data_IF_226821071668
#
_entry.id   IF_226821071668
#
_cell.length_a   1.000
_cell.length_b   1.000
_cell.length_c   1.000
_cell.angle_alpha   90.00
_cell.angle_beta   90.00
_cell.angle_gamma   90.00
#
_symmetry.space_group_name_H-M   'P 1'
#
loop_
_entity.id
_entity.type
_entity.pdbx_description
1 polymer ?
#
# COMPACT_ATOMS: atom_id res chain seq x y z
N UNK A 1 -31.55 4.01 -13.43
CA UNK A 1 -31.87 2.91 -14.68
C UNK A 1 -31.11 3.87 -15.71
N UNK A 2 -30.54 2.87 -16.25
CA UNK A 2 -29.66 3.55 -17.50
C UNK A 2 -30.30 4.22 -18.68
N UNK A 3 -31.57 4.11 -18.73
CA UNK A 3 -32.82 4.71 -19.76
C UNK A 3 -33.91 5.66 -18.64
N UNK A 4 -34.61 6.54 -19.43
CA UNK A 4 -35.45 7.35 -18.67
C UNK A 4 -37.07 6.63 -19.06
N UNK A 5 -36.94 5.85 -19.68
CA UNK A 5 -37.88 5.17 -19.89
C UNK A 5 -38.05 3.77 -20.48
N UNK A 6 -38.94 3.10 -20.79
CA UNK A 6 -38.37 2.04 -20.91
C UNK A 6 -38.14 0.59 -20.29
N UNK A 7 -37.36 -0.38 -20.70
CA UNK A 7 -36.11 -1.26 -20.48
C UNK A 7 -35.16 -0.72 -19.91
N UNK A 8 -34.03 -0.81 -19.14
CA UNK A 8 -32.72 -0.95 -18.92
C UNK A 8 -32.02 -1.56 -17.79
N UNK A 9 -30.72 -0.52 -16.77
CA UNK A 9 -30.37 -1.31 -16.57
C UNK A 9 -29.47 0.05 -15.04
N UNK A 10 -29.91 -1.05 -13.67
CA UNK A 10 -29.45 0.26 -12.85
C UNK A 10 -28.30 -0.42 -12.34
N UNK A 11 -27.36 0.61 -11.70
CA UNK A 11 -25.81 0.35 -11.04
C UNK A 11 -25.88 0.48 -9.85
N UNK A 12 -24.76 -0.30 -8.98
CA UNK A 12 -24.93 0.34 -7.71
C UNK A 12 -23.37 -0.07 -7.35
N UNK A 13 -22.72 1.24 -6.63
CA UNK A 13 -21.08 1.26 -6.38
C UNK A 13 -21.16 0.10 -5.26
N UNK A 14 -19.79 -0.83 -5.46
CA UNK A 14 -19.48 -1.83 -4.10
C UNK A 14 -17.93 -1.67 -3.79
N UNK A 15 -17.74 -1.62 -3.14
CA UNK A 15 -16.34 -1.67 -1.74
C UNK A 15 -16.47 -2.67 -1.22
N UNK A 16 -14.85 -2.93 -0.84
CA UNK A 16 -14.70 -4.16 -0.97
C UNK A 16 -14.15 -3.31 1.18
N UNK A 17 -14.45 -3.85 2.11
CA UNK A 17 -14.38 -3.28 2.94
C UNK A 17 -13.77 -4.57 4.50
N UNK A 18 -13.13 -4.05 5.27
CA UNK A 18 -12.58 -4.97 6.27
C UNK A 18 -13.66 -4.58 7.55
N UNK A 19 -14.39 -6.07 8.05
CA UNK A 19 -15.34 -6.48 9.29
C UNK A 19 -14.55 -5.76 10.17
N UNK A 20 -15.40 -5.22 11.06
CA UNK A 20 -14.64 -4.97 12.27
C UNK A 20 -15.58 -5.82 12.96
N UNK A 21 -14.63 -6.69 14.49
CA UNK A 21 -15.32 -7.17 15.11
C UNK A 21 -16.32 -6.32 16.72
N UNK A 22 -16.10 -4.57 15.99
CA UNK A 22 -16.92 -3.38 16.76
C UNK A 22 -18.15 -3.57 15.60
N UNK A 23 -19.36 -3.26 16.46
CA UNK A 23 -20.23 -3.11 15.49
C UNK A 23 -20.50 -1.29 14.84
N UNK A 24 -19.43 -0.86 14.63
CA UNK A 24 -19.26 0.57 14.67
C UNK A 24 -18.82 0.58 13.15
N UNK A 25 -20.19 1.27 12.31
CA UNK A 25 -20.26 1.40 10.44
C UNK A 25 -18.98 2.47 9.64
N UNK A 26 -18.57 3.01 11.09
CA UNK A 26 -17.71 4.15 10.90
C UNK A 26 -15.68 3.66 10.95
N UNK A 27 -16.33 2.44 11.29
CA UNK A 27 -14.81 1.46 11.31
C UNK A 27 -14.32 1.00 10.02
N UNK A 28 -15.31 0.41 9.45
CA UNK A 28 -14.88 0.12 8.73
C UNK A 28 -13.97 0.26 7.29
N UNK A 29 -13.19 0.28 7.70
CA UNK A 29 -12.25 0.62 6.24
C UNK A 29 -12.37 -0.16 5.07
N UNK A 30 -12.46 0.72 3.84
CA UNK A 30 -12.32 0.61 2.31
C UNK A 30 -11.07 0.19 2.23
N UNK A 31 -10.95 -1.36 1.65
CA UNK A 31 -9.84 -1.82 0.81
C UNK A 31 -10.03 -2.15 -0.53
N UNK A 32 -8.81 -2.53 -1.33
CA UNK A 32 -8.38 -2.52 -2.51
C UNK A 32 -9.49 -3.55 -2.80
N UNK A 33 -10.17 -3.76 -4.07
CA UNK A 33 -11.30 -4.45 -4.97
C UNK A 33 -10.58 -6.22 -4.83
N UNK A 34 -9.26 -5.82 -4.75
CA UNK A 34 -8.41 -7.05 -4.72
C UNK A 34 -8.71 -8.74 -3.92
N UNK A 35 -8.97 -8.11 -2.23
CA UNK A 35 -9.05 -8.05 -1.16
C UNK A 35 -10.30 -8.84 -0.85
N UNK A 36 -11.06 -8.81 -1.77
CA UNK A 36 -12.91 -9.63 -2.14
C UNK A 36 -12.31 -10.47 -3.18
N UNK A 37 -11.14 -10.81 -3.85
CA UNK A 37 -11.51 -11.46 -4.77
C UNK A 37 -11.66 -13.22 -4.56
N UNK A 38 -11.99 -13.77 -3.36
CA UNK A 38 -11.86 -14.90 -2.87
C UNK A 38 -13.60 -14.98 -2.18
N UNK A 39 -13.95 -13.77 -2.53
CA UNK A 39 -15.42 -13.87 -1.76
C UNK A 39 -16.58 -13.74 -2.98
N UNK A 40 -17.99 -14.19 -2.80
CA UNK A 40 -18.76 -13.73 -3.83
C UNK A 40 -19.21 -12.49 -4.13
N UNK A 41 -18.49 -12.09 -5.40
CA UNK A 41 -19.05 -10.25 -5.75
C UNK A 41 -20.63 -10.28 -5.65
N UNK A 42 -20.80 -9.19 -5.30
CA UNK A 42 -22.44 -8.60 -4.96
C UNK A 42 -23.07 -8.30 -6.15
N UNK A 43 -23.91 -8.65 -7.29
CA UNK A 43 -24.75 -8.07 -8.30
C UNK A 43 -24.23 -6.64 -8.58
N UNK A 44 -23.69 -5.91 -9.55
CA UNK A 44 -23.11 -4.51 -9.66
C UNK A 44 -24.63 -4.36 -10.45
N UNK A 45 -25.01 -4.68 -11.37
CA UNK A 45 -26.49 -4.48 -12.03
C UNK A 45 -27.39 -5.12 -11.68
N UNK A 46 -28.70 -4.50 -12.11
CA UNK A 46 -30.13 -4.92 -12.05
C UNK A 46 -30.61 -4.58 -13.23
N UNK A 47 -31.62 -5.05 -13.79
CA UNK A 47 -32.71 -4.67 -14.69
C UNK A 47 -33.51 -3.90 -14.47
N UNK A 48 -34.11 -2.83 -15.16
CA UNK A 48 -35.28 -1.57 -14.67
C UNK A 48 -35.97 -1.78 -15.49
N UNK A 49 -37.04 -1.30 -15.13
CA UNK A 49 -38.50 -1.07 -15.68
C UNK A 49 -39.21 0.33 -15.29
N UNK A 50 -38.70 1.04 -16.12
CA UNK A 50 -39.74 2.32 -16.22
C UNK A 50 -40.82 2.53 -16.60
N UNK A 51 -41.76 3.76 -16.86
CA UNK A 51 -42.45 4.10 -17.44
C UNK A 51 -42.81 3.78 -19.22
N UNK A 52 -43.77 3.60 -19.96
CA UNK A 52 -43.08 3.16 -21.40
C UNK A 52 -42.39 5.06 -21.87
N UNK A 53 -42.21 4.66 -23.20
CA UNK A 53 -41.14 6.00 -23.48
C UNK A 53 -42.77 6.87 -24.16
N UNK A 54 -43.74 6.37 -24.67
CA UNK A 54 -44.64 6.77 -24.83
C UNK A 54 -45.73 7.74 -23.49
N UNK A 55 -45.39 7.04 -22.44
CA UNK A 55 -46.46 7.49 -21.52
C UNK A 55 -46.86 9.13 -21.17
N UNK A 56 -48.05 8.68 -21.07
CA UNK A 56 -48.43 10.40 -20.19
C UNK A 56 -47.41 11.35 -19.51
N UNK A 57 -46.90 10.60 -18.95
CA UNK A 57 -46.18 10.87 -17.41
C UNK A 57 -44.82 9.85 -17.33
N UNK A 58 -43.62 10.85 -17.22
CA UNK A 58 -42.51 10.29 -17.22
C UNK A 58 -41.68 10.82 -15.42
N UNK A 59 -41.06 10.10 -15.21
CA UNK A 59 -39.84 10.74 -14.31
C UNK A 59 -38.33 11.29 -15.08
N UNK A 60 -38.42 12.07 -14.39
CA UNK A 60 -37.45 13.17 -14.57
C UNK A 60 -36.62 13.37 -13.54
N UNK A 61 -34.97 12.70 -13.80
CA UNK A 61 -33.60 12.60 -12.77
C UNK A 61 -32.86 14.15 -13.18
N UNK A 62 -32.44 14.73 -11.76
CA UNK A 62 -31.05 16.00 -11.86
C UNK A 62 -29.74 14.53 -11.41
N UNK A 63 -29.22 15.65 -11.92
CA UNK A 63 -27.46 15.25 -11.08
C UNK A 63 -27.41 15.01 -10.00
N UNK A 64 -26.73 13.83 -9.24
CA UNK A 64 -26.31 13.75 -7.86
C UNK A 64 -25.66 15.26 -7.26
N UNK A 65 -25.84 15.38 -6.16
CA UNK A 65 -25.42 16.09 -5.32
C UNK A 65 -23.95 15.83 -5.07
N UNK A 66 -23.06 16.67 -4.20
CA UNK A 66 -22.23 16.69 -3.35
C UNK A 66 -22.53 15.05 -2.17
N UNK A 67 -21.19 14.28 -1.86
CA UNK A 67 -21.57 13.42 -0.77
C UNK A 67 -22.31 14.32 0.80
N UNK A 68 -22.44 13.94 1.20
CA UNK A 68 -23.06 14.39 2.69
C UNK A 68 -21.86 14.40 3.54
N UNK A 69 -21.05 13.69 3.31
CA UNK A 69 -19.69 13.71 4.29
C UNK A 69 -18.16 13.43 3.21
N UNK A 70 -17.15 14.15 4.20
CA UNK A 70 -16.15 14.75 3.09
C UNK A 70 -15.27 13.45 3.41
N UNK A 71 -15.47 12.60 3.87
CA UNK A 71 -14.88 11.13 4.45
C UNK A 71 -15.94 9.72 4.71
N UNK A 72 -15.33 8.77 4.31
CA UNK A 72 -16.29 7.91 4.84
C UNK A 72 -17.78 7.35 4.04
N UNK A 73 -19.04 6.99 4.62
CA UNK A 73 -20.24 6.93 4.54
C UNK A 73 -20.55 7.86 4.71
N UNK A 74 -21.14 8.28 3.41
CA UNK A 74 -22.44 9.50 3.49
C UNK A 74 -23.36 8.98 2.44
N UNK A 75 -24.50 10.27 2.05
CA UNK A 75 -25.39 10.27 1.07
C UNK A 75 -25.63 11.37 0.42
N UNK A 76 -25.31 10.99 -0.84
CA UNK A 76 -25.99 12.00 -1.96
C UNK A 76 -27.59 12.23 -2.31
N UNK A 77 -27.86 13.64 -3.08
CA UNK A 77 -29.51 13.19 -3.06
C UNK A 77 -29.43 13.67 -4.48
N UNK A 78 -30.68 13.73 -5.01
CA UNK A 78 -31.07 14.10 -6.36
C UNK A 78 -32.23 14.51 -6.64
N UNK A 79 -32.53 15.64 -7.79
CA UNK A 79 -34.15 15.75 -7.68
C UNK A 79 -34.33 15.06 -8.82
N UNK A 80 -36.08 14.08 -8.25
CA UNK A 80 -36.66 13.18 -8.72
C UNK A 80 -37.88 13.74 -9.17
N UNK A 81 -38.53 14.37 -10.76
CA UNK A 81 -39.56 14.68 -10.62
C UNK A 81 -40.38 14.06 -11.52
N UNK A 82 -41.75 13.98 -11.81
CA UNK A 82 -42.62 14.02 -12.64
C UNK A 82 -43.18 14.66 -13.47
N UNK A 83 -42.51 14.28 -14.77
CA UNK A 83 -43.06 15.21 -15.84
C UNK A 83 -44.68 14.80 -16.93
N UNK A 84 -45.39 15.85 -17.38
CA UNK A 84 -46.11 15.55 -18.24
C UNK A 84 -45.36 15.21 -19.60
N UNK A 85 -45.89 15.47 -21.11
CA UNK A 85 -45.71 15.41 -22.18
C UNK A 85 -44.44 16.91 -22.78
N UNK A 86 -45.33 17.58 -21.95
CA UNK A 86 -44.82 18.98 -22.85
C UNK A 86 -42.98 19.47 -21.48
N UNK A 87 -43.30 18.16 -20.61
CA UNK A 87 -42.33 18.81 -20.00
C UNK A 87 -42.43 19.20 -18.38
N UNK A 88 -44.19 19.48 -18.63
CA UNK A 88 -44.05 20.24 -16.80
C UNK A 88 -44.39 19.35 -16.16
N UNK A 89 -44.06 19.76 -14.88
CA UNK A 89 -44.17 19.19 -13.99
C UNK A 89 -45.58 18.74 -13.06
N UNK A 90 -45.87 17.52 -12.74
CA UNK A 90 -47.06 17.10 -12.16
C UNK A 90 -46.83 16.25 -11.00
N UNK A 91 -48.18 15.79 -10.33
CA UNK A 91 -48.18 15.22 -9.06
C UNK A 91 -47.67 13.56 -9.32
N UNK A 92 -46.44 13.43 -8.14
CA UNK A 92 -45.93 12.53 -8.41
C UNK A 92 -46.49 11.34 -8.16
N UNK A 93 -47.38 11.16 -8.06
CA UNK A 93 -48.62 9.73 -8.10
C UNK A 93 -48.71 8.93 -9.58
N UNK A 94 -48.74 10.56 -10.31
CA UNK A 94 -49.20 9.86 -11.56
C UNK A 94 -48.08 9.10 -12.36
N UNK A 95 -46.98 8.98 -12.16
CA UNK A 95 -45.43 7.99 -12.33
C UNK A 95 -45.25 7.22 -11.59
N UNK A 96 -46.09 6.84 -9.84
CA UNK A 96 -45.57 5.97 -9.12
C UNK A 96 -46.39 4.53 -9.98
N UNK A 97 -46.75 4.60 -11.32
CA UNK A 97 -46.96 3.26 -11.53
C UNK A 97 -45.85 2.22 -11.97
N UNK A 98 -44.57 2.65 -11.98
CA UNK A 98 -43.71 2.16 -12.39
C UNK A 98 -42.69 1.82 -11.25
N UNK A 99 -42.40 0.27 -11.23
CA UNK A 99 -41.71 -0.59 -10.09
C UNK A 99 -40.60 0.19 -9.76
N UNK A 100 -39.56 0.65 -10.51
CA UNK A 100 -38.28 0.80 -10.46
C UNK A 100 -38.13 2.43 -10.73
N UNK A 101 -38.71 3.04 -9.56
CA UNK A 101 -39.00 4.80 -9.09
C UNK A 101 -37.31 4.78 -8.65
N UNK A 102 -36.71 5.66 -9.91
CA UNK A 102 -35.52 6.63 -9.08
C UNK A 102 -35.59 7.14 -8.11
N UNK A 103 -34.24 6.34 -7.15
CA UNK A 103 -34.06 6.93 -5.96
C UNK A 103 -33.99 8.35 -5.98
N UNK A 104 -34.05 8.76 -4.95
CA UNK A 104 -33.90 9.94 -4.27
C UNK A 104 -32.53 10.49 -3.22
N UNK A 105 -32.49 9.01 -2.79
CA UNK A 105 -31.01 9.65 -1.91
C UNK A 105 -30.34 8.00 -2.49
N UNK A 106 -29.05 7.98 -2.40
CA UNK A 106 -28.35 6.80 -2.38
C UNK A 106 -27.08 6.97 -1.26
N UNK A 107 -26.26 6.02 -1.36
CA UNK A 107 -24.87 5.84 -0.24
C UNK A 107 -24.17 6.16 -0.95
N UNK A 108 -23.03 7.09 -0.23
CA UNK A 108 -21.38 7.35 -1.29
C UNK A 108 -20.67 7.20 -0.18
N UNK A 109 -19.01 6.61 -0.93
CA UNK A 109 -18.05 6.53 0.00
C UNK A 109 -17.06 7.24 -0.74
N UNK A 110 -16.55 8.49 0.02
CA UNK A 110 -15.65 9.00 -0.80
C UNK A 110 -13.81 8.35 -0.53
N UNK A 111 -13.87 8.39 0.87
CA UNK A 111 -11.64 7.87 1.18
C UNK A 111 -12.52 7.20 2.41
N UNK A 112 -11.42 6.76 2.75
CA UNK A 112 -11.57 6.42 4.53
C UNK A 112 -11.03 8.01 5.34
N UNK A 113 -11.90 7.72 6.37
CA UNK A 113 -11.92 9.41 7.86
C UNK A 113 -10.76 8.78 8.33
N UNK A 114 -9.65 8.04 8.48
CA UNK A 114 -8.30 7.83 9.02
C UNK A 114 -7.42 8.34 8.52
N UNK A 115 -6.21 9.24 8.88
CA UNK A 115 -5.04 9.64 8.21
C UNK A 115 -4.35 8.61 7.79
N UNK A 116 -3.80 8.67 6.48
CA UNK A 116 -3.08 7.82 5.74
C UNK A 116 -1.58 7.88 5.76
N UNK A 117 -0.94 9.14 6.86
CA UNK A 117 0.20 9.45 6.62
C UNK A 117 0.36 10.44 7.95
N UNK A 118 1.76 11.01 8.50
CA UNK A 118 1.77 11.38 9.52
C UNK A 118 1.43 13.14 9.45
N UNK A 119 1.31 13.33 7.73
CA UNK A 119 0.67 14.82 7.66
C UNK A 119 -0.28 14.80 7.35
N UNK A 120 -1.39 13.67 6.96
CA UNK A 120 -2.89 14.30 7.36
C UNK A 120 -2.71 13.91 8.32
N UNK A 121 -1.87 12.94 9.81
CA UNK A 121 -2.50 12.66 11.18
C UNK A 121 -2.01 14.35 11.87
N UNK A 122 -1.51 14.93 11.68
CA UNK A 122 -1.32 16.49 11.88
C UNK A 122 -2.36 17.16 11.35
N UNK A 123 -2.89 17.33 10.70
CA UNK A 123 -4.39 18.27 9.96
C UNK A 123 -5.35 17.54 10.65
N UNK A 124 -5.48 16.32 11.48
CA UNK A 124 -6.59 15.51 11.69
C UNK A 124 -6.43 16.37 12.99
N UNK A 125 -5.50 16.29 13.77
CA UNK A 125 -5.91 17.02 15.01
C UNK A 125 -4.42 17.88 15.61
N UNK A 126 -4.44 18.96 15.39
CA UNK A 126 -2.89 19.52 15.54
C UNK A 126 -2.90 20.00 16.86
N UNK A 127 -3.88 19.75 18.05
CA UNK A 127 -3.32 19.68 19.29
C UNK A 127 -2.38 18.65 19.94
N UNK A 128 -2.90 16.93 19.36
CA UNK A 128 -2.76 15.74 20.10
C UNK A 128 -1.05 15.52 19.40
N UNK A 129 -1.33 15.72 17.85
CA UNK A 129 -0.52 15.30 17.02
C UNK A 129 0.56 16.36 16.57
N UNK A 130 1.75 16.90 17.33
CA UNK A 130 2.72 17.29 17.15
C UNK A 130 4.16 16.72 18.32
N UNK A 131 4.19 15.91 18.61
CA UNK A 131 5.25 14.91 19.12
C UNK A 131 5.67 13.81 17.96
N UNK A 132 6.90 14.06 17.99
CA UNK A 132 7.31 12.83 17.55
C UNK A 132 6.81 11.32 18.29
N UNK A 133 7.26 10.69 17.36
CA UNK A 133 6.13 9.16 18.02
C UNK A 133 5.58 8.09 16.88
N UNK A 134 5.37 7.16 17.89
CA UNK A 134 4.57 5.76 17.43
C UNK A 134 2.88 6.51 16.61
N UNK A 135 2.80 6.33 15.46
CA UNK A 135 1.10 6.84 15.59
C UNK A 135 0.72 5.41 14.60
N UNK A 136 -0.68 5.52 14.84
CA UNK A 136 -1.43 4.16 13.51
C UNK A 136 -1.94 5.32 12.43
N UNK A 137 -1.44 4.72 11.50
CA UNK A 137 -2.19 5.52 10.13
C UNK A 137 -3.18 4.67 9.32
N UNK A 138 -3.65 5.14 8.06
CA UNK A 138 -4.22 3.69 7.07
C UNK A 138 -3.53 3.47 5.91
N UNK A 139 -3.28 2.70 5.93
CA UNK A 139 -2.29 2.52 4.64
C UNK A 139 -3.02 1.71 3.75
N UNK A 140 -3.73 1.73 2.76
CA UNK A 140 -4.84 0.92 1.93
C UNK A 140 -5.94 -0.06 2.64
N UNK A 141 -5.98 1.10 3.71
CA UNK A 141 -7.23 0.34 4.58
C UNK A 141 -6.87 -0.44 5.62
N UNK A 142 -5.81 -0.49 6.04
CA UNK A 142 -5.23 -1.49 7.05
C UNK A 142 -4.39 -0.60 7.89
N UNK A 143 -4.63 -0.97 9.63
CA UNK A 143 -3.79 0.09 10.21
C UNK A 143 -2.58 -0.47 10.75
N UNK A 144 -1.70 0.56 10.22
CA UNK A 144 -0.24 -0.11 10.37
C UNK A 144 0.60 1.05 11.24
N UNK A 145 1.45 0.76 12.61
CA UNK A 145 1.91 1.86 13.02
C UNK A 145 3.26 2.17 12.43
N UNK A 146 3.18 3.53 12.42
CA UNK A 146 4.67 4.21 11.84
C UNK A 146 5.08 4.90 13.01
N UNK A 147 6.30 5.70 12.42
CA UNK A 147 7.20 6.68 13.36
C UNK A 147 6.59 8.05 12.63
N UNK A 148 6.16 9.02 12.94
CA UNK A 148 6.03 10.19 12.74
C UNK A 148 7.18 11.26 13.59
N UNK A 149 8.07 12.28 12.44
CA UNK A 149 9.13 12.76 12.97
C UNK A 149 9.14 14.09 12.29
N UNK A 150 9.70 15.01 12.99
CA UNK A 150 9.56 16.60 12.64
C UNK A 150 7.85 16.95 12.61
N UNK A 151 6.80 16.68 14.03
CA UNK A 151 5.71 16.70 14.33
C UNK A 151 5.16 17.71 14.48
N UNK A 152 6.31 18.79 14.97
CA UNK A 152 6.46 20.44 15.21
C UNK A 152 6.47 21.14 13.79
N UNK A 153 7.06 20.40 12.86
CA UNK A 153 7.02 20.90 11.77
C UNK A 153 6.02 21.20 10.64
N UNK A 154 5.88 21.78 9.88
CA UNK A 154 4.96 21.80 8.86
C UNK A 154 4.75 20.73 7.85
N UNK A 155 5.85 19.96 7.83
CA UNK A 155 5.77 18.53 6.81
C UNK A 155 6.35 17.64 7.95
N UNK A 156 5.49 16.89 8.52
CA UNK A 156 6.25 15.92 9.28
C UNK A 156 6.58 14.58 8.66
N UNK A 157 7.68 13.99 8.72
CA UNK A 157 8.19 12.43 7.38
C UNK A 157 7.75 11.72 8.07
N UNK A 158 6.94 10.61 7.54
CA UNK A 158 6.73 8.92 8.19
C UNK A 158 7.35 7.82 7.77
N UNK A 159 8.26 7.32 8.75
CA UNK A 159 9.12 6.19 8.79
C UNK A 159 8.42 4.65 9.13
N UNK A 160 8.73 3.70 8.85
CA UNK A 160 8.83 2.50 9.30
C UNK A 160 9.82 2.26 10.22
N UNK A 161 8.72 1.42 11.31
CA UNK A 161 9.62 1.26 12.76
C UNK A 161 9.81 -0.17 12.11
N UNK A 162 11.56 -0.26 12.33
CA UNK A 162 11.89 -1.37 12.06
C UNK A 162 13.20 -2.01 12.66
N UNK A 163 13.54 -2.98 12.89
CA UNK A 163 14.74 -3.58 13.87
C UNK A 163 16.07 -3.37 13.23
N UNK A 164 16.81 -2.66 13.66
CA UNK A 164 18.35 -2.07 13.16
C UNK A 164 18.95 -3.78 13.10
N UNK A 165 18.89 -4.29 13.77
CA UNK A 165 20.08 -5.55 14.08
C UNK A 165 19.41 -6.69 12.52
N UNK A 166 18.17 -6.61 12.11
CA UNK A 166 17.50 -7.71 11.42
C UNK A 166 17.38 -6.65 10.00
N UNK A 167 17.15 -5.30 9.94
CA UNK A 167 17.31 -4.46 8.70
C UNK A 167 18.49 -3.44 8.44
N UNK A 168 19.56 -3.87 7.94
CA UNK A 168 20.93 -3.22 7.32
C UNK A 168 21.24 -3.76 5.52
N UNK A 169 21.78 -2.43 5.68
CA UNK A 169 23.01 -3.24 4.31
C UNK A 169 24.25 -2.69 4.24
N UNK A 170 25.34 -3.74 3.73
CA UNK A 170 27.15 -3.49 3.80
C UNK A 170 27.30 -3.77 2.73
N UNK A 171 28.19 -2.92 2.27
CA UNK A 171 29.59 -3.00 1.37
C UNK A 171 30.89 -3.81 2.50
N UNK A 172 31.13 -5.04 1.96
CA UNK A 172 32.41 -5.79 2.78
C UNK A 172 33.17 -5.32 2.24
N UNK A 173 34.25 -5.30 3.51
CA UNK A 173 35.54 -3.80 3.09
C UNK A 173 36.40 -4.92 2.62
N UNK A 174 36.58 -6.57 3.22
CA UNK A 174 37.72 -6.97 2.69
C UNK A 174 38.05 -7.81 1.75
N UNK A 175 39.35 -7.86 1.13
CA UNK A 175 39.14 -8.42 -0.56
C UNK A 175 40.49 -9.39 0.00
N UNK A 176 40.22 -10.60 -1.01
CA UNK A 176 41.58 -11.48 -0.41
C UNK A 176 42.99 -11.36 -1.55
N UNK A 177 43.34 -11.33 -0.57
CA UNK A 177 45.06 -12.04 -1.47
C UNK A 177 45.19 -12.83 -2.69
N UNK A 178 44.00 -13.92 -2.92
CA UNK A 178 44.16 -15.07 -3.70
C UNK A 178 42.86 -14.25 -3.73
N UNK A 179 42.41 -13.74 -4.77
CA UNK A 179 41.08 -13.48 -5.83
C UNK A 179 40.24 -14.84 -6.17
N UNK A 180 40.71 -15.55 -6.76
CA UNK A 180 40.59 -16.53 -7.09
C UNK A 180 39.91 -17.80 -6.76
N UNK A 181 40.22 -17.52 -5.16
CA UNK A 181 39.72 -18.43 -4.30
C UNK A 181 38.31 -17.84 -3.38
N UNK A 182 37.68 -19.19 -2.77
CA UNK A 182 36.45 -19.06 -1.93
C UNK A 182 36.76 -19.59 -1.13
N UNK A 183 37.58 -19.36 0.20
CA UNK A 183 37.72 -20.07 1.68
C UNK A 183 36.62 -20.46 2.28
N UNK A 184 36.63 -21.58 2.62
CA UNK A 184 35.63 -21.49 3.62
C UNK A 184 34.43 -22.40 3.51
N UNK A 185 34.54 -22.50 2.03
CA UNK A 185 32.83 -22.68 1.23
C UNK A 185 32.11 -21.58 1.49
N UNK A 186 32.86 -20.39 1.40
CA UNK A 186 31.89 -19.16 1.12
C UNK A 186 31.36 -18.48 2.05
N UNK A 187 31.98 -19.45 3.60
CA UNK A 187 31.26 -18.46 4.81
C UNK A 187 32.62 -17.44 5.10
N UNK A 188 31.36 -16.30 5.68
CA UNK A 188 32.48 -15.29 5.84
C UNK A 188 33.46 -15.75 7.17
N UNK A 189 34.62 -14.94 6.83
CA UNK A 189 36.04 -15.12 7.55
C UNK A 189 36.52 -13.52 7.86
N UNK A 190 36.57 -13.15 8.82
CA UNK A 190 37.01 -12.13 9.40
C UNK A 190 38.46 -12.00 9.85
N UNK A 191 39.20 -13.14 9.80
CA UNK A 191 40.58 -13.50 9.80
C UNK A 191 41.34 -14.41 8.34
N UNK A 192 40.67 -13.93 7.57
CA UNK A 192 41.03 -14.20 6.00
C UNK A 192 42.54 -13.22 5.71
N UNK A 193 43.39 -14.22 4.89
CA UNK A 193 44.32 -12.96 4.38
C UNK A 193 44.38 -12.14 2.99
N UNK A 194 43.84 -11.22 3.38
CA UNK A 194 43.14 -10.47 2.74
C UNK A 194 43.40 -8.94 3.48
N UNK A 195 43.41 -8.03 2.05
CA UNK A 195 43.88 -6.12 2.63
C UNK A 195 42.38 -5.91 2.77
N UNK A 196 42.34 -4.84 3.63
CA UNK A 196 41.43 -4.28 3.95
C UNK A 196 40.85 -2.48 3.42
N UNK A 197 40.03 -2.70 2.44
CA UNK A 197 39.59 -1.82 1.52
C UNK A 197 38.52 -0.33 2.50
N UNK A 198 38.64 -1.07 3.61
CA UNK A 198 37.45 -0.57 4.05
C UNK A 198 35.54 -1.31 3.81
N UNK A 199 35.25 -1.43 5.26
CA UNK A 199 33.85 -1.59 5.26
C UNK A 199 32.92 -0.39 4.97
N UNK A 200 31.79 -0.57 4.38
CA UNK A 200 30.41 0.60 4.25
C UNK A 200 29.36 -0.31 4.93
N UNK A 201 28.64 0.66 5.57
CA UNK A 201 27.50 0.04 6.56
C UNK A 201 26.46 1.15 6.98
N UNK A 202 25.56 1.11 6.16
CA UNK A 202 24.58 1.99 6.27
C UNK A 202 22.69 1.54 5.96
N UNK A 203 22.03 2.70 6.29
CA UNK A 203 20.42 2.55 6.16
C UNK A 203 20.19 4.17 5.76
N UNK A 204 18.95 4.13 5.37
CA UNK A 204 18.88 5.24 4.41
C UNK A 204 18.34 6.69 5.07
N UNK A 205 18.70 7.75 4.94
CA UNK A 205 17.97 9.54 5.17
C UNK A 205 18.46 9.38 6.89
N UNK A 206 19.45 8.68 6.99
CA UNK A 206 20.45 9.27 8.08
C UNK A 206 19.74 9.69 9.25
N UNK A 207 18.11 10.11 9.27
CA UNK A 207 17.38 10.27 10.31
C UNK A 207 17.36 9.26 11.85
N UNK A 208 17.47 8.25 11.55
CA UNK A 208 17.33 6.85 12.55
C UNK A 208 18.92 5.95 12.01
N UNK A 209 19.19 6.15 11.39
CA UNK A 209 20.30 4.89 10.50
C UNK A 209 21.68 5.56 11.32
N UNK A 210 22.50 4.48 11.51
CA UNK A 210 23.86 4.29 11.95
C UNK A 210 24.50 3.96 10.93
N UNK A 211 25.89 4.36 10.77
CA UNK A 211 27.10 4.14 9.98
C UNK A 211 27.81 3.94 10.56
N UNK A 212 28.53 2.37 10.86
CA UNK A 212 29.30 1.49 11.32
C UNK A 212 30.58 2.24 10.80
N UNK A 213 31.02 2.14 9.92
CA UNK A 213 32.47 2.46 9.40
C UNK A 213 31.89 2.73 7.65
N UNK A 214 32.85 3.47 7.18
CA UNK A 214 32.84 3.91 5.82
C UNK A 214 31.48 4.96 4.79
N UNK A 215 31.92 4.70 3.79
CA UNK A 215 30.59 5.86 2.68
C UNK A 215 29.23 4.88 3.28
N UNK A 216 27.93 5.99 3.01
CA UNK A 216 26.61 5.10 3.06
C UNK A 216 26.25 4.36 1.70
N UNK A 217 25.68 3.38 2.62
CA UNK A 217 25.18 2.38 1.79
C UNK A 217 23.23 2.51 1.70
N UNK A 218 22.94 2.45 0.41
CA UNK A 218 21.23 2.97 0.31
C UNK A 218 20.46 1.42 0.72
N UNK A 219 20.06 1.75 1.52
CA UNK A 219 18.70 0.14 2.34
C UNK A 219 18.65 -0.84 0.91
N UNK A 220 18.83 -1.87 1.77
CA UNK A 220 18.81 -3.10 0.62
C UNK A 220 19.67 -3.32 -0.46
N UNK A 221 20.97 -2.19 -0.11
CA UNK A 221 22.05 -3.05 -0.87
C UNK A 221 22.90 -4.01 -0.36
N UNK A 222 23.65 -4.03 -1.51
CA UNK A 222 25.00 -5.41 -0.84
C UNK A 222 26.05 -5.21 -2.06
N UNK A 223 27.10 -5.31 -1.71
CA UNK A 223 28.45 -5.58 -2.31
C UNK A 223 29.86 -5.71 -2.11
N UNK A 224 30.61 -6.69 -2.50
CA UNK A 224 32.03 -6.48 -2.00
C UNK A 224 33.31 -6.46 -3.07
N UNK A 225 34.15 -6.59 -2.91
CA UNK A 225 35.03 -6.29 -3.31
C UNK A 225 35.88 -7.74 -3.31
N UNK A 226 35.52 -9.39 -3.02
CA UNK A 226 36.06 -9.89 -1.36
C UNK A 226 36.98 -10.77 -2.65
N UNK A 227 36.27 -11.21 -3.79
CA UNK A 227 36.82 -12.40 -5.05
C UNK A 227 36.42 -12.10 -6.11
N UNK A 228 37.26 -12.87 -6.90
CA UNK A 228 37.57 -12.57 -8.47
C UNK A 228 36.14 -13.78 -8.72
N UNK A 229 35.74 -14.68 -8.20
CA UNK A 229 34.51 -15.76 -8.42
C UNK A 229 33.70 -15.39 -7.75
N UNK A 230 32.54 -16.32 -7.76
CA UNK A 230 31.32 -16.30 -6.89
C UNK A 230 31.65 -16.99 -5.79
N UNK A 231 31.74 -15.69 -4.72
CA UNK A 231 32.04 -15.96 -3.65
C UNK A 231 31.29 -14.53 -2.60
N UNK A 232 30.54 -14.21 -2.82
CA UNK A 232 29.85 -12.73 -1.99
C UNK A 232 29.78 -12.49 -0.49
N UNK A 233 30.59 -11.46 -0.15
CA UNK A 233 30.35 -11.31 1.49
C UNK A 233 29.76 -10.40 1.19
N UNK A 234 29.35 -9.33 0.42
CA UNK A 234 28.39 -8.31 1.05
C UNK A 234 27.17 -8.53 1.25
N UNK A 235 26.42 -7.96 2.52
CA UNK A 235 25.10 -8.59 2.80
C UNK A 235 23.83 -7.31 3.37
N UNK A 236 22.64 -7.91 2.92
CA UNK A 236 21.52 -7.09 3.97
C UNK A 236 20.58 -7.71 4.23
N UNK A 237 19.54 -6.87 5.19
CA UNK A 237 18.68 -7.84 5.57
C UNK A 237 17.39 -6.35 5.39
N UNK A 238 16.32 -7.63 5.09
CA UNK A 238 14.87 -6.81 5.18
C UNK A 238 14.06 -7.80 6.43
N UNK A 239 13.53 -6.76 7.22
CA UNK A 239 12.37 -7.41 8.27
C UNK A 239 12.05 -6.78 8.64
N UNK A 240 10.54 -7.30 7.72
CA UNK A 240 9.00 -6.51 8.07
C UNK A 240 8.12 -6.84 8.86
N UNK A 241 8.46 -7.66 9.54
CA UNK A 241 7.66 -8.97 10.12
C UNK A 241 6.85 -7.99 11.37
N UNK A 242 5.43 -8.17 11.52
CA UNK A 242 4.91 -7.39 12.56
C UNK A 242 4.35 -5.78 12.23
N UNK A 243 5.08 -5.74 11.12
CA UNK A 243 4.59 -4.27 10.47
C UNK A 243 3.39 -4.06 9.54
N UNK A 244 3.08 -5.41 9.38
CA UNK A 244 1.84 -5.54 8.25
C UNK A 244 2.12 -5.51 6.88
N UNK A 245 3.50 -5.61 6.66
CA UNK A 245 4.01 -5.13 5.09
C UNK A 245 4.87 -6.22 4.69
N UNK A 246 5.01 -6.51 3.38
CA UNK A 246 5.93 -7.31 2.71
C UNK A 246 6.83 -6.80 1.19
N UNK A 247 7.63 -7.32 0.85
CA UNK A 247 8.23 -6.72 -0.03
C UNK A 247 7.50 -7.73 -1.47
N UNK A 248 7.16 -6.45 -2.60
CA UNK A 248 6.22 -7.15 -3.49
C UNK A 248 6.99 -8.05 -4.37
N UNK A 249 6.10 -9.42 -5.01
CA UNK A 249 6.75 -10.43 -5.23
C UNK A 249 7.44 -10.84 -6.58
N UNK A 250 7.02 -9.44 -7.36
CA UNK A 250 8.06 -9.57 -8.73
C UNK A 250 9.02 -8.19 -8.86
N UNK A 251 9.59 -7.95 -7.27
CA UNK A 251 10.38 -6.97 -6.91
C UNK A 251 11.64 -8.07 -7.23
N UNK A 252 12.81 -7.56 -7.70
CA UNK A 252 14.53 -7.97 -8.04
C UNK A 252 15.20 -7.36 -8.02
N UNK A 253 16.43 -7.40 -7.20
CA UNK A 253 17.85 -7.35 -7.32
C UNK A 253 18.28 -7.86 -8.73
N UNK A 254 18.96 -6.68 -9.09
CA UNK A 254 19.68 -5.77 -9.87
C UNK A 254 21.56 -5.90 -9.55
N UNK A 255 22.27 -6.94 -10.04
CA UNK A 255 23.36 -6.93 -10.18
C UNK A 255 24.17 -6.22 -10.90
N UNK A 256 24.94 -5.25 -10.28
CA UNK A 256 25.96 -4.30 -10.78
C UNK A 256 27.64 -4.83 -10.68
N UNK A 257 27.91 -4.00 -12.18
CA UNK A 257 29.88 -4.85 -12.20
C UNK A 257 30.00 -5.43 -12.77
N UNK A 258 31.28 -6.24 -12.99
CA UNK A 258 31.78 -7.46 -13.64
C UNK A 258 31.48 -8.42 -13.18
N UNK A 259 30.96 -9.79 -13.40
CA UNK A 259 30.90 -10.67 -13.00
C UNK A 259 30.02 -10.90 -11.57
N UNK A 260 29.51 -10.42 -11.38
CA UNK A 260 28.82 -10.10 -9.83
C UNK A 260 27.28 -11.40 -9.92
N UNK A 261 27.47 -11.55 -8.74
CA UNK A 261 26.79 -12.59 -8.11
C UNK A 261 26.22 -12.44 -7.06
N UNK A 262 24.53 -12.41 -6.73
CA UNK A 262 23.82 -12.52 -5.78
C UNK A 262 23.29 -13.51 -5.46
N UNK A 263 22.46 -13.69 -4.36
CA UNK A 263 21.84 -15.04 -3.95
C UNK A 263 21.05 -14.39 -2.56
N UNK A 264 19.57 -14.10 -3.30
CA UNK A 264 18.25 -13.65 -2.30
C UNK A 264 17.74 -14.42 -1.99
N UNK A 265 17.26 -14.61 -0.70
CA UNK A 265 16.55 -15.46 0.02
C UNK A 265 15.30 -14.71 0.24
N UNK A 266 13.96 -15.46 0.31
CA UNK A 266 12.90 -14.95 0.16
C UNK A 266 12.40 -15.68 1.66
N UNK A 267 11.52 -15.21 2.84
CA UNK A 267 10.76 -16.01 3.72
C UNK A 267 9.81 -15.06 4.65
N UNK A 268 8.76 -15.82 5.36
CA UNK A 268 7.88 -15.25 5.83
C UNK A 268 6.61 -14.30 4.64
N UNK A 269 6.29 -15.19 3.76
CA UNK A 269 5.58 -14.44 2.65
C UNK A 269 6.05 -13.33 1.57
N UNK A 270 7.54 -13.15 1.73
CA UNK A 270 8.33 -11.65 1.57
C UNK A 270 8.26 -10.78 2.60
N UNK A 271 7.91 -11.05 3.86
CA UNK A 271 8.02 -10.09 5.16
C UNK A 271 9.58 -9.85 5.53
N UNK A 272 10.13 -11.04 5.33
CA UNK A 272 11.66 -11.53 5.60
C UNK A 272 12.33 -11.59 4.26
N UNK A 273 13.18 -11.06 3.87
CA UNK A 273 14.97 -10.79 2.60
C UNK A 273 15.75 -10.91 3.43
N UNK A 274 16.72 -11.81 2.83
CA UNK A 274 18.39 -11.78 3.25
C UNK A 274 19.02 -11.35 1.69
N UNK A 275 20.05 -11.00 1.55
CA UNK A 275 20.07 -11.00 0.14
C UNK A 275 22.27 -11.42 0.56
N UNK A 276 22.64 -11.82 -0.48
CA UNK A 276 24.30 -12.01 -0.25
C UNK A 276 24.75 -11.34 -1.71
N UNK A 277 25.71 -10.40 -1.25
CA UNK A 277 25.47 -9.79 -3.20
C UNK A 277 26.96 -9.40 -3.27
N UNK A 278 27.55 -9.93 -3.88
CA UNK A 278 29.49 -8.96 -4.59
C UNK A 278 30.42 -10.28 -5.45
N UNK A 279 31.75 -10.46 -5.24
CA UNK A 279 32.07 -11.47 -6.37
C UNK A 279 33.54 -10.15 -6.93
N UNK A 280 33.18 -9.72 -8.26
CA UNK A 280 34.83 -9.21 -8.83
C UNK A 280 34.06 -7.57 -8.69
N UNK A 281 34.08 -6.81 -7.55
CA UNK A 281 34.09 -5.44 -7.31
C UNK A 281 32.43 -5.10 -7.71
N UNK A 282 31.66 -6.70 -7.41
CA UNK A 282 30.21 -6.62 -7.65
C UNK A 282 29.43 -5.87 -6.16
N UNK A 283 27.87 -5.45 -6.40
CA UNK A 283 27.23 -4.94 -5.94
C UNK A 283 25.96 -5.38 -6.54
N UNK A 284 24.84 -5.55 -5.98
CA UNK A 284 23.97 -5.69 -6.43
C UNK A 284 22.55 -4.62 -5.40
N UNK A 285 21.52 -4.28 -5.94
CA UNK A 285 19.86 -3.19 -5.23
C UNK A 285 18.74 -3.86 -5.74
N UNK A 286 17.74 -3.24 -5.22
CA UNK A 286 16.73 -3.10 -6.02
C UNK A 286 16.77 -2.31 -7.29
N UNK A 287 15.96 -2.55 -8.43
CA UNK A 287 15.83 -1.43 -9.28
C UNK A 287 16.04 -0.65 -9.25
N UNK A 288 16.90 0.11 -9.64
CA UNK A 288 17.06 1.90 -9.51
C UNK A 288 15.54 2.61 -10.17
N UNK A 289 15.08 2.36 -11.05
CA UNK A 289 13.67 3.05 -11.44
C UNK A 289 12.45 2.54 -11.04
N UNK A 290 12.81 1.41 -10.22
CA UNK A 290 11.35 1.29 -9.07
C UNK A 290 11.80 1.44 -7.76
N UNK A 291 12.82 0.75 -7.18
CA UNK A 291 13.17 0.97 -6.00
C UNK A 291 12.74 -0.04 -4.97
N UNK A 292 12.53 0.19 -3.77
CA UNK A 292 12.34 -0.95 -2.77
C UNK A 292 10.61 -0.98 -2.69
N UNK A 293 9.73 -1.87 -3.64
CA UNK A 293 8.50 -1.68 -3.58
C UNK A 293 7.74 -2.64 -2.47
N UNK A 294 7.26 -2.25 -1.77
CA UNK A 294 6.61 -2.69 -0.43
C UNK A 294 5.02 -3.02 -0.36
N UNK A 295 3.99 -3.48 0.05
CA UNK A 295 2.64 -4.03 0.07
C UNK A 295 1.93 -4.54 1.34
N UNK A 296 0.83 -4.21 1.29
CA UNK A 296 0.24 -5.14 2.58
C UNK A 296 0.65 -6.69 2.86
N UNK A 297 0.84 -7.26 3.98
CA UNK A 297 0.99 -8.37 4.06
C UNK A 297 -0.41 -8.91 4.89
N UNK A 298 -1.57 -9.07 4.49
CA UNK A 298 -2.56 -9.72 4.79
C UNK A 298 -2.26 -10.52 5.68
N UNK A 299 -1.37 -11.51 5.83
CA UNK A 299 -1.21 -12.75 6.51
C UNK A 299 -0.92 -12.37 8.21
N UNK A 300 -0.01 -11.43 7.68
CA UNK A 300 0.32 -10.91 9.38
C UNK A 300 -0.60 -10.25 10.44
N UNK A 301 -1.71 -9.79 9.45
CA UNK A 301 -2.78 -8.91 10.06
C UNK A 301 -3.94 -9.93 10.85
N UNK A 302 -3.15 -11.37 12.11
CA UNK A 302 -4.26 -12.16 12.21
C UNK A 302 -5.49 -11.82 12.67
N UNK A 303 -5.75 -10.40 13.08
CA UNK A 303 -6.93 -9.61 13.65
C UNK A 303 -7.88 -9.64 12.51
N UNK A 304 -8.08 -9.83 11.19
CA UNK A 304 -8.89 -9.94 10.18
C UNK A 304 -9.47 -11.36 10.13
N UNK A 305 -10.17 -12.03 10.55
CA UNK A 305 -11.00 -12.98 10.47
C UNK A 305 -11.55 -12.75 8.71
N UNK A 306 -11.30 -12.86 7.86
CA UNK A 306 -12.23 -13.01 6.59
C UNK A 306 -13.24 -14.23 6.70
N UNK A 307 -14.53 -13.80 6.92
CA UNK A 307 -15.59 -14.35 7.06
C UNK A 307 -16.91 -13.73 6.68
#
# INVERSE_FOLDING_TARGET
CSKTCGTGYQFRPIECRIRSKTSNFSAEASVQTRMCNGLTRPSVSKECAINPCDAKYRWSVGPWSQCSASCGLGFRRRRVRCLDRDGRRVSRDLCDRSPDRPKRRESCFLRNCLPGDCAELKAYNTQENNVDGNYTVLVAGFRITVFCHLMNETLPKTYINVNSETNFAEIYGKRLLYPFTCPHNGQRNDTCMCTDDGSASAVHDHTFATTSHGEEVAFATAGDCYSAVDCPQGQFGIDLRGTGLRVMDDLRWIDQGHRTSSRIERSDNNARIFGRCGGYCGQCSPDKFKGLIIEIDHKQNLSVGVG
#
